data_IF_664152010183
#
_entry.id   IF_664152010183
#
_cell.length_a   1.000
_cell.length_b   1.000
_cell.length_c   1.000
_cell.angle_alpha   90.00
_cell.angle_beta   90.00
_cell.angle_gamma   90.00
#
_symmetry.space_group_name_H-M   'P 1'
#
loop_
_entity.id
_entity.type
_entity.pdbx_description
1 polymer ?
#
# COMPACT_ATOMS: atom_id res chain seq x y z
N UNK A 1 -8.34 5.47 -18.92
CA UNK A 1 -6.93 4.65 -18.36
C UNK A 1 -7.65 3.23 -18.26
N UNK A 2 -6.68 2.27 -19.08
CA UNK A 2 -6.72 1.15 -19.29
C UNK A 2 -6.79 0.16 -17.83
N UNK A 3 -7.25 -0.89 -17.61
CA UNK A 3 -6.98 -1.51 -16.57
C UNK A 3 -5.13 -2.32 -16.52
N UNK A 4 -4.65 -2.30 -17.82
CA UNK A 4 -3.40 -2.65 -17.75
C UNK A 4 -2.16 -1.30 -17.65
N UNK A 5 -2.64 -0.14 -18.10
CA UNK A 5 -2.15 0.90 -17.68
C UNK A 5 -2.13 1.19 -16.37
N UNK A 6 -3.15 1.12 -15.68
CA UNK A 6 -2.93 1.38 -13.98
C UNK A 6 -1.96 0.28 -13.69
N UNK A 7 -1.65 -0.70 -13.70
CA UNK A 7 -0.98 -1.83 -12.96
C UNK A 7 0.25 -1.82 -13.80
N UNK A 8 0.78 -1.03 -15.30
CA UNK A 8 2.29 -0.47 -15.60
C UNK A 8 2.69 0.79 -14.56
N UNK A 9 1.46 1.82 -14.29
CA UNK A 9 1.76 2.84 -13.77
C UNK A 9 2.08 2.94 -11.98
N UNK A 10 1.24 1.91 -11.25
CA UNK A 10 1.88 1.97 -10.26
C UNK A 10 3.17 1.00 -10.16
N UNK A 11 3.12 -0.30 -10.61
CA UNK A 11 4.98 -1.03 -11.15
C UNK A 11 5.90 -0.41 -11.26
N UNK A 12 5.87 0.88 -11.93
CA UNK A 12 6.88 1.65 -11.93
C UNK A 12 6.92 2.45 -10.77
N UNK A 13 5.60 3.18 -10.34
CA UNK A 13 6.03 4.12 -8.90
C UNK A 13 6.56 3.32 -7.73
N UNK A 14 5.79 2.55 -7.99
CA UNK A 14 6.57 1.94 -6.42
C UNK A 14 7.99 1.14 -6.32
N UNK A 15 8.20 0.77 -7.91
CA UNK A 15 9.55 0.33 -7.99
C UNK A 15 10.72 1.39 -7.33
N UNK A 16 9.96 2.90 -7.98
CA UNK A 16 10.84 3.92 -8.28
C UNK A 16 11.09 4.54 -6.97
N UNK A 17 9.68 4.31 -5.50
CA UNK A 17 10.23 4.82 -4.57
C UNK A 17 10.39 4.01 -3.67
N UNK A 18 10.54 2.08 -3.87
CA UNK A 18 10.97 1.07 -2.70
C UNK A 18 12.35 0.34 -3.43
N UNK A 19 12.57 1.13 -4.57
CA UNK A 19 14.10 0.28 -5.18
C UNK A 19 13.77 -1.25 -5.06
N UNK A 20 12.56 -1.59 -5.07
CA UNK A 20 12.28 -3.47 -5.14
C UNK A 20 11.36 -3.26 -6.58
N UNK A 21 11.87 -4.55 -7.11
CA UNK A 21 10.78 -5.41 -8.07
C UNK A 21 9.91 -5.87 -7.49
N UNK A 22 8.47 -5.34 -8.23
CA UNK A 22 7.22 -5.76 -7.43
C UNK A 22 6.44 -6.20 -8.51
N UNK A 23 5.74 -7.58 -8.45
CA UNK A 23 4.69 -8.04 -9.35
C UNK A 23 3.59 -7.42 -8.69
N UNK A 24 2.68 -6.75 -9.70
CA UNK A 24 1.15 -6.58 -9.65
C UNK A 24 0.14 -7.21 -10.06
N UNK A 25 -0.86 -7.70 -9.10
CA UNK A 25 -1.74 -8.90 -9.82
C UNK A 25 -3.37 -8.10 -9.53
N UNK A 26 -4.30 -7.78 -10.66
CA UNK A 26 -4.99 -6.87 -9.97
C UNK A 26 -6.28 -8.04 -10.77
N UNK A 27 -7.63 -8.09 -9.77
CA UNK A 27 -8.90 -8.68 -10.27
C UNK A 27 -9.81 -7.87 -10.18
N UNK A 28 -11.58 -7.88 -10.78
CA UNK A 28 -12.43 -7.51 -10.62
C UNK A 28 -13.08 -7.37 -8.42
N UNK A 29 -12.71 -6.38 -8.03
CA UNK A 29 -12.64 -6.12 -6.75
C UNK A 29 -11.20 -6.11 -5.98
N UNK A 30 -10.22 -6.78 -6.21
CA UNK A 30 -8.87 -7.08 -5.56
C UNK A 30 -7.78 -6.16 -6.35
N UNK A 31 -7.24 -6.27 -5.60
CA UNK A 31 -5.43 -5.61 -6.16
C UNK A 31 -4.22 -6.37 -5.21
N UNK A 32 -3.51 -6.77 -5.65
CA UNK A 32 -2.41 -7.55 -4.85
C UNK A 32 -1.04 -6.85 -5.36
N UNK A 33 -0.21 -6.56 -4.12
CA UNK A 33 1.34 -5.62 -5.03
C UNK A 33 2.16 -7.08 -4.32
N UNK A 34 3.30 -7.34 -4.69
CA UNK A 34 4.01 -8.77 -4.04
C UNK A 34 5.83 -8.40 -4.58
N UNK A 35 6.59 -8.43 -3.54
CA UNK A 35 7.52 -8.99 -4.00
C UNK A 35 8.36 -9.87 -5.50
N UNK A 36 9.24 -9.83 -6.38
CA UNK A 36 9.61 -10.13 -7.37
C UNK A 36 10.72 -10.65 -6.52
N UNK A 37 10.65 -11.96 -5.76
CA UNK A 37 11.62 -13.31 -5.32
C UNK A 37 12.84 -12.92 -4.71
N UNK A 38 12.90 -13.42 -3.18
CA UNK A 38 13.86 -13.35 -2.43
C UNK A 38 13.85 -12.01 -1.52
N UNK A 39 13.50 -10.60 -2.04
CA UNK A 39 13.60 -9.48 -0.78
C UNK A 39 11.97 -10.27 -0.15
N UNK A 40 12.78 -10.78 0.91
CA UNK A 40 11.97 -10.70 2.46
C UNK A 40 11.71 -8.60 2.88
N UNK A 41 10.79 -8.10 1.70
CA UNK A 41 10.92 -7.18 1.63
C UNK A 41 10.13 -6.39 3.15
N UNK A 42 10.78 -6.61 4.14
CA UNK A 42 10.02 -5.54 5.30
C UNK A 42 10.05 -4.09 4.85
N UNK A 43 10.47 -3.79 3.99
CA UNK A 43 11.21 -2.41 3.52
C UNK A 43 9.87 -2.43 2.81
N UNK A 44 9.31 -3.05 1.81
CA UNK A 44 7.81 -3.08 1.44
C UNK A 44 7.18 -3.04 2.28
N UNK A 45 6.65 -4.08 2.96
CA UNK A 45 5.98 -3.59 4.22
C UNK A 45 5.80 -2.17 4.98
N UNK A 46 7.25 -2.06 5.33
CA UNK A 46 7.25 -0.63 6.47
C UNK A 46 6.76 0.78 5.64
N UNK A 47 7.04 0.45 3.93
CA UNK A 47 7.14 1.63 3.37
C UNK A 47 5.51 1.70 3.24
N UNK A 48 4.38 0.64 2.75
CA UNK A 48 3.60 0.64 2.46
C UNK A 48 2.41 1.27 4.28
N UNK A 49 2.92 0.39 4.79
CA UNK A 49 2.02 1.00 6.45
C UNK A 49 1.96 2.37 6.58
N UNK A 50 3.69 3.01 6.56
CA UNK A 50 3.81 4.11 6.86
C UNK A 50 2.99 5.44 5.89
N UNK A 51 3.52 4.79 4.35
CA UNK A 51 2.27 6.27 3.59
C UNK A 51 0.68 6.02 3.89
N UNK A 52 0.03 4.69 3.82
CA UNK A 52 -1.76 4.59 4.38
C UNK A 52 -1.68 4.91 5.57
N UNK A 53 -0.84 4.95 6.38
CA UNK A 53 -1.22 5.69 7.80
C UNK A 53 -0.93 7.56 7.89
N UNK A 54 -0.18 7.73 6.70
CA UNK A 54 -0.22 9.52 6.66
C UNK A 54 -1.02 9.48 5.59
N UNK A 55 -1.80 8.88 4.62
CA UNK A 55 -3.24 9.03 4.00
C UNK A 55 -4.14 9.58 4.76
N UNK A 56 -4.39 8.40 5.37
CA UNK A 56 -5.73 8.36 6.20
C UNK A 56 -5.76 9.31 7.57
N UNK A 57 -4.32 9.11 8.22
CA UNK A 57 -4.35 11.28 9.27
C UNK A 57 -4.52 11.86 8.58
N UNK A 58 -4.07 12.31 7.44
CA UNK A 58 -4.68 13.40 6.18
C UNK A 58 -5.62 13.70 5.81
N UNK A 59 -6.85 13.18 5.55
CA UNK A 59 -7.92 12.96 5.31
C UNK A 59 -9.07 12.89 6.48
N UNK A 60 -9.39 13.67 7.27
CA UNK A 60 -10.15 13.78 8.48
C UNK A 60 -11.60 13.07 8.09
N UNK A 61 -12.19 12.85 7.42
CA UNK A 61 -13.31 11.90 7.12
C UNK A 61 -13.08 10.08 7.69
N UNK A 62 -11.59 10.04 6.46
CA UNK A 62 -11.15 8.39 6.45
C UNK A 62 -10.74 8.49 7.57
N UNK A 63 -9.77 9.35 8.15
CA UNK A 63 -9.46 9.07 10.07
C UNK A 63 -10.77 8.65 10.44
N UNK A 64 -11.65 8.97 10.60
CA UNK A 64 -12.78 8.77 11.91
C UNK A 64 -13.76 7.26 11.25
N UNK A 65 -13.00 6.70 10.08
CA UNK A 65 -13.63 5.71 9.64
C UNK A 65 -12.81 4.51 9.37
N UNK A 66 -11.95 4.61 9.21
CA UNK A 66 -10.92 3.74 9.35
C UNK A 66 -10.44 2.90 10.66
N UNK A 67 -10.31 1.23 10.32
CA UNK A 67 -9.95 0.60 11.23
C UNK A 67 -8.33 0.01 11.34
N UNK A 68 -7.70 0.43 12.67
CA UNK A 68 -6.50 -0.10 12.15
C UNK A 68 -6.29 -0.94 13.46
N UNK A 69 -5.60 -2.26 12.47
CA UNK A 69 -5.63 -3.66 13.41
C UNK A 69 -4.27 -4.27 13.10
N UNK A 70 -3.28 -4.50 13.87
CA UNK A 70 -2.25 -5.25 14.09
C UNK A 70 -2.42 -6.26 14.46
N UNK A 71 -2.31 -7.05 14.08
CA UNK A 71 -2.32 -8.89 14.83
C UNK A 71 -0.83 -9.36 14.34
N UNK A 72 -0.25 -9.58 15.52
CA UNK A 72 0.70 -10.53 16.07
C UNK A 72 0.39 -11.85 16.12
N UNK A 73 -0.12 -12.51 14.92
CA UNK A 73 -0.95 -13.63 15.22
C UNK A 73 0.11 -14.64 14.60
N UNK A 74 0.63 -15.73 15.84
CA UNK A 74 2.06 -16.48 15.12
C UNK A 74 2.09 -17.51 14.06
N UNK A 75 0.93 -17.38 13.57
CA UNK A 75 0.94 -17.65 11.72
C UNK A 75 1.09 -16.99 10.99
N UNK A 76 0.66 -15.29 10.92
CA UNK A 76 0.66 -14.55 10.06
C UNK A 76 0.98 -13.05 10.41
N UNK A 77 2.46 -12.41 10.36
CA UNK A 77 1.90 -11.34 10.74
C UNK A 77 1.21 -9.90 9.71
N UNK A 78 0.43 -9.55 10.34
CA UNK A 78 -0.47 -8.90 9.07
C UNK A 78 -0.38 -7.20 9.55
N UNK A 79 -0.86 -6.43 8.95
CA UNK A 79 -0.74 -4.91 9.02
C UNK A 79 -2.08 -4.77 8.58
N UNK A 80 -3.43 -4.53 8.98
CA UNK A 80 -4.55 -4.59 8.34
C UNK A 80 -5.44 -2.93 8.86
N UNK A 81 -5.64 -2.19 7.54
CA UNK A 81 -6.44 -0.99 7.67
C UNK A 81 -7.86 -1.83 6.89
N UNK A 82 -8.95 -1.01 7.67
CA UNK A 82 -10.27 -1.35 7.52
C UNK A 82 -11.08 -0.44 7.48
N UNK A 83 -11.68 -0.25 6.14
CA UNK A 83 -12.64 0.81 5.66
C UNK A 83 -13.79 -0.07 5.55
N UNK A 84 -15.14 0.66 4.78
CA UNK A 84 -16.19 0.53 5.47
C UNK A 84 -16.44 -0.14 3.81
N UNK A 85 -16.08 -0.62 3.03
CA UNK A 85 -16.14 -1.21 1.72
C UNK A 85 -14.76 -1.72 1.19
N UNK A 86 -13.79 -2.28 1.94
CA UNK A 86 -12.87 -2.79 1.63
C UNK A 86 -11.79 -2.70 2.75
N UNK A 87 -10.69 -3.81 2.73
CA UNK A 87 -9.49 -3.83 3.70
C UNK A 87 -8.45 -3.88 2.81
N UNK A 88 -7.52 -3.63 3.51
CA UNK A 88 -6.39 -3.64 3.17
C UNK A 88 -4.90 -4.17 3.84
N UNK A 89 -4.32 -4.91 3.83
CA UNK A 89 -3.71 -6.27 4.68
C UNK A 89 -2.31 -6.13 3.95
N UNK A 90 -1.35 -5.58 5.02
CA UNK A 90 0.16 -5.81 4.56
C UNK A 90 0.65 -6.89 4.88
N UNK A 91 1.42 -7.96 4.54
CA UNK A 91 1.88 -8.70 5.03
C UNK A 91 3.64 -8.32 5.70
N UNK A 92 3.86 -8.37 6.91
CA UNK A 92 5.02 -8.05 6.98
C UNK A 92 6.37 -9.08 6.98
N UNK A 93 6.04 -10.55 6.88
CA UNK A 93 7.10 -11.30 6.38
C UNK A 93 7.60 -11.47 5.17
N UNK A 94 6.42 -11.16 4.18
CA UNK A 94 6.84 -11.00 2.60
C UNK A 94 6.59 -9.95 2.28
N UNK A 95 6.02 -8.75 2.49
CA UNK A 95 5.93 -7.79 1.89
C UNK A 95 5.01 -7.47 0.98
N UNK A 96 4.11 -8.29 0.88
CA UNK A 96 2.79 -8.39 0.08
C UNK A 96 1.75 -7.41 0.37
N UNK A 97 1.87 -6.94 -0.30
CA UNK A 97 0.29 -5.81 -0.10
C UNK A 97 -1.31 -6.63 -1.03
N UNK A 98 -2.54 -6.58 0.22
CA UNK A 98 -3.56 -6.74 -0.90
C UNK A 98 -4.37 -6.01 0.03
N UNK A 99 -5.27 -5.25 -1.21
CA UNK A 99 -6.36 -4.59 -1.61
C UNK A 99 -7.16 -5.43 -1.54
N UNK A 100 -8.39 -5.55 -0.70
CA UNK A 100 -9.64 -6.54 -0.90
C UNK A 100 -11.26 -6.18 -0.48
N UNK A 101 -12.08 -6.30 -1.83
CA UNK A 101 -13.44 -5.84 -1.39
C UNK A 101 -13.66 -4.66 -2.44
N UNK A 102 -15.11 -4.62 -2.66
CA UNK A 102 -15.59 -3.71 -3.72
C UNK A 102 -14.93 -1.82 -3.95
N UNK A 103 -14.76 -1.90 -2.89
CA UNK A 103 -14.52 -0.28 -3.27
C UNK A 103 -12.80 -0.45 -3.42
N UNK A 104 -11.81 -1.53 -3.38
CA UNK A 104 -10.39 -1.59 -3.65
C UNK A 104 -10.36 -1.38 -4.90
N UNK A 105 -10.79 -1.72 -5.99
CA UNK A 105 -9.85 -1.21 -7.19
C UNK A 105 -10.40 0.76 -7.45
N UNK A 106 -11.42 1.08 -6.88
CA UNK A 106 -12.18 2.45 -7.54
C UNK A 106 -10.76 3.12 -6.28
N UNK A 107 -10.71 2.79 -5.40
CA UNK A 107 -10.10 3.78 -3.98
C UNK A 107 -8.63 3.83 -4.30
N UNK A 108 -7.85 2.66 -4.79
CA UNK A 108 -6.57 2.71 -5.41
C UNK A 108 -6.89 3.21 -6.75
N UNK A 109 -7.38 3.27 -7.42
CA UNK A 109 -7.11 4.44 -8.93
C UNK A 109 -7.47 5.58 -8.38
N UNK A 110 -8.28 6.00 -7.74
CA UNK A 110 -9.15 7.40 -7.18
C UNK A 110 -7.53 7.97 -6.40
N UNK A 111 -6.93 7.74 -5.69
CA UNK A 111 -6.08 8.05 -4.96
C UNK A 111 -4.45 7.47 -4.72
N UNK A 112 -4.21 6.87 -5.72
CA UNK A 112 -2.97 6.30 -5.78
C UNK A 112 -1.80 7.48 -5.74
N UNK A 113 -2.13 8.87 -7.00
CA UNK A 113 -1.34 9.62 -6.90
C UNK A 113 -1.03 10.15 -5.83
N UNK A 114 -2.22 10.64 -5.03
CA UNK A 114 -1.68 11.35 -3.49
C UNK A 114 -1.24 10.48 -2.47
N UNK A 115 -1.79 9.13 -2.10
CA UNK A 115 -0.97 8.22 -1.69
C UNK A 115 0.55 8.00 -1.86
N UNK A 116 1.28 8.55 -2.98
CA UNK A 116 2.65 7.79 -3.59
C UNK A 116 3.07 9.37 -3.27
N UNK A 117 2.25 10.34 -3.83
CA UNK A 117 2.66 11.80 -3.34
C UNK A 117 3.08 12.32 -1.60
N UNK A 118 2.19 11.52 -0.57
CA UNK A 118 2.72 12.03 1.03
C UNK A 118 3.82 11.05 1.24
N UNK A 119 4.98 10.70 0.22
CA UNK A 119 6.13 10.42 0.69
C UNK A 119 7.12 11.14 -0.21
N UNK A 120 6.71 11.95 -1.25
CA UNK A 120 7.57 13.07 -1.81
C UNK A 120 7.75 13.77 -0.65
N UNK A 121 7.16 14.58 0.41
CA UNK A 121 7.23 15.60 1.55
C UNK A 121 7.82 14.58 2.87
N UNK A 122 8.44 13.35 2.49
CA UNK A 122 9.58 12.35 3.49
C UNK A 122 10.94 12.85 3.03
N UNK A 123 11.04 12.86 1.84
CA UNK A 123 12.07 13.79 1.42
C UNK A 123 12.87 15.09 1.68
N UNK A 124 11.77 15.71 2.63
CA UNK A 124 12.16 16.77 2.88
C UNK A 124 12.74 17.16 4.45
N UNK A 125 13.00 15.80 4.77
CA UNK A 125 13.82 15.84 6.36
C UNK A 125 15.09 15.64 5.90
N UNK A 126 16.09 16.40 6.65
CA UNK A 126 17.85 16.96 6.28
C UNK A 126 18.05 15.55 6.10
N UNK A 127 18.99 15.21 5.07
CA UNK A 127 19.50 14.04 4.77
C UNK A 127 20.93 14.25 6.07
N UNK A 128 21.09 13.48 6.89
CA UNK A 128 22.14 13.04 7.60
C UNK A 128 23.26 13.24 7.36
N UNK A 129 23.90 14.30 7.67
CA UNK A 129 25.32 14.41 7.06
C UNK A 129 26.26 13.01 7.24
#
# INVERSE_FOLDING_TARGET
>A
MTYIELVNRITRSVYAYTAAFVEVSAFPGDIAIRPIKRSSSIVLASFWIRILQRYFQSIPRICNEVSIRGARDSKSEYFQFILRDFIISVTMKTGEIKFKGAGAVKFFRDELFYILSCHSKADSVPTLR
#
